data_IF_433374708300
#
_entry.id   IF_433374708300
#
_cell.length_a   1.000
_cell.length_b   1.000
_cell.length_c   1.000
_cell.angle_alpha   90.00
_cell.angle_beta   90.00
_cell.angle_gamma   90.00
#
_symmetry.space_group_name_H-M   'P 1'
#
loop_
_entity.id
_entity.type
_entity.pdbx_description
1 polymer ?
#
# COMPACT_ATOMS: atom_id res chain seq x y z
N UNK A 1 -38.91 -7.51 20.77
CA UNK A 1 -38.02 -9.09 19.77
C UNK A 1 -37.69 -7.88 18.99
N UNK A 2 -37.93 -6.44 18.10
CA UNK A 2 -37.13 -5.90 17.09
C UNK A 2 -35.55 -5.56 17.47
N UNK A 3 -35.27 -5.02 18.45
CA UNK A 3 -34.16 -4.51 18.71
C UNK A 3 -32.69 -5.22 18.76
N UNK A 4 -33.52 -6.80 18.66
CA UNK A 4 -31.96 -8.01 18.74
C UNK A 4 -32.04 -7.99 17.54
N UNK A 5 -32.43 -7.92 16.49
CA UNK A 5 -32.22 -8.15 15.37
C UNK A 5 -31.29 -6.56 14.40
N UNK A 6 -31.46 -5.73 15.28
CA UNK A 6 -30.66 -4.60 14.30
C UNK A 6 -29.88 -4.80 15.29
N UNK A 7 -29.15 -4.76 16.33
CA UNK A 7 -28.05 -4.62 16.99
C UNK A 7 -27.23 -6.20 16.47
N UNK A 8 -27.90 -7.46 15.79
CA UNK A 8 -27.13 -8.32 15.62
C UNK A 8 -26.61 -7.91 14.04
N UNK A 9 -27.44 -7.00 13.39
CA UNK A 9 -26.71 -6.76 12.25
C UNK A 9 -25.85 -6.07 11.71
N UNK A 10 -25.69 -4.82 13.08
CA UNK A 10 -24.92 -3.90 13.23
C UNK A 10 -23.29 -4.54 13.08
N UNK A 11 -23.75 -5.42 14.31
CA UNK A 11 -22.32 -6.55 14.51
C UNK A 11 -21.52 -7.15 13.02
N UNK A 12 -22.69 -7.51 12.78
CA UNK A 12 -22.51 -8.51 11.34
C UNK A 12 -21.66 -7.31 10.72
N UNK A 13 -22.45 -5.82 10.41
CA UNK A 13 -21.52 -5.28 9.57
C UNK A 13 -20.43 -4.77 9.40
N UNK A 14 -19.80 -4.84 10.98
CA UNK A 14 -18.52 -3.88 11.53
C UNK A 14 -17.67 -5.26 11.56
N UNK A 15 -18.19 -6.55 11.95
CA UNK A 15 -17.37 -7.57 11.85
C UNK A 15 -16.75 -8.21 10.02
N UNK A 16 -17.88 -7.59 9.11
CA UNK A 16 -17.85 -7.90 7.77
C UNK A 16 -16.57 -6.20 7.32
N UNK A 17 -16.80 -4.99 8.20
CA UNK A 17 -15.64 -3.99 7.29
C UNK A 17 -14.58 -4.21 8.41
N UNK A 18 -14.50 -5.13 9.50
CA UNK A 18 -12.92 -5.39 10.07
C UNK A 18 -12.38 -6.41 8.80
N UNK A 19 -13.09 -7.32 8.29
CA UNK A 19 -12.13 -8.46 7.78
C UNK A 19 -12.24 -8.16 6.41
N UNK A 20 -12.93 -6.85 5.69
CA UNK A 20 -12.07 -6.00 4.82
C UNK A 20 -10.99 -5.23 4.90
N UNK A 21 -10.97 -4.55 5.61
CA UNK A 21 -9.96 -3.70 6.34
C UNK A 21 -8.52 -4.50 6.81
N UNK A 22 -8.70 -5.62 7.34
CA UNK A 22 -7.58 -7.09 7.09
C UNK A 22 -6.93 -7.09 5.61
N UNK A 23 -7.98 -7.49 4.78
CA UNK A 23 -7.79 -8.20 3.42
C UNK A 23 -6.74 -6.87 2.89
N UNK A 24 -7.37 -5.57 2.89
CA UNK A 24 -7.01 -4.62 2.11
C UNK A 24 -5.24 -4.62 2.76
N UNK A 25 -4.79 -4.67 4.21
CA UNK A 25 -3.58 -4.41 4.95
C UNK A 25 -2.98 -5.70 3.87
N UNK A 26 -3.14 -6.84 4.09
CA UNK A 26 -2.45 -7.54 3.51
C UNK A 26 -1.99 -7.71 2.42
N UNK A 27 -2.95 -6.98 1.12
CA UNK A 27 -2.74 -6.68 0.05
C UNK A 27 -2.02 -5.66 -0.22
N UNK A 28 -1.90 -4.57 0.47
CA UNK A 28 -1.26 -3.24 0.73
C UNK A 28 0.04 -4.10 0.68
N UNK A 29 0.29 -4.90 1.93
CA UNK A 29 1.72 -5.79 2.54
C UNK A 29 2.28 -6.36 1.29
N UNK A 30 1.64 -6.97 0.32
CA UNK A 30 2.03 -7.50 -0.72
C UNK A 30 2.40 -7.01 -1.43
N UNK A 31 1.77 -5.83 -2.00
CA UNK A 31 2.29 -4.88 -3.27
C UNK A 31 3.30 -4.20 -2.90
N UNK A 32 3.17 -3.77 -1.59
CA UNK A 32 4.48 -3.28 -0.97
C UNK A 32 6.01 -3.63 -1.13
N UNK A 33 5.98 -4.93 -0.56
CA UNK A 33 6.99 -6.00 -0.68
C UNK A 33 7.45 -6.63 -1.97
N UNK A 34 6.79 -6.47 -2.95
CA UNK A 34 6.55 -6.52 -4.69
C UNK A 34 7.97 -5.08 -5.26
N UNK A 35 6.94 -3.90 -4.67
CA UNK A 35 7.55 -2.66 -4.67
C UNK A 35 8.92 -2.46 -4.71
N UNK A 36 9.02 -2.59 -3.10
CA UNK A 36 10.23 -2.86 -2.84
C UNK A 36 11.33 -3.78 -3.47
N UNK A 37 11.08 -5.00 -3.83
CA UNK A 37 12.06 -6.00 -4.32
C UNK A 37 12.41 -5.46 -6.02
N UNK A 38 10.86 -5.17 -6.89
CA UNK A 38 11.69 -3.94 -7.86
C UNK A 38 12.57 -3.23 -7.52
N UNK A 39 12.69 -2.24 -6.80
CA UNK A 39 13.28 -1.35 -6.52
C UNK A 39 14.62 -1.76 -6.19
N UNK A 40 14.80 -2.81 -5.26
CA UNK A 40 16.17 -3.54 -5.18
C UNK A 40 16.74 -4.34 -6.37
N UNK A 41 16.16 -4.74 -7.12
CA UNK A 41 16.75 -5.39 -8.22
C UNK A 41 17.08 -4.03 -9.23
N UNK A 42 16.35 -3.34 -9.34
CA UNK A 42 17.05 -1.85 -10.06
C UNK A 42 18.22 -1.30 -9.48
N UNK A 43 18.19 -0.99 -8.58
CA UNK A 43 19.12 -0.37 -7.79
C UNK A 43 20.29 -1.33 -7.65
N UNK A 44 20.34 -2.78 -7.61
CA UNK A 44 21.34 -3.59 -7.78
C UNK A 44 22.00 -3.59 -9.60
N UNK A 45 21.48 -3.25 -10.06
CA UNK A 45 21.44 -3.16 -11.74
C UNK A 45 21.73 -1.77 -12.24
N UNK A 46 21.41 -0.60 -11.71
CA UNK A 46 22.41 0.63 -11.44
C UNK A 46 24.21 0.71 -10.75
N UNK A 47 23.76 0.02 -9.64
CA UNK A 47 25.00 0.06 -9.02
C UNK A 47 26.12 -0.89 -9.79
N UNK A 48 25.98 -1.91 -11.20
CA UNK A 48 26.45 -2.62 -11.87
C UNK A 48 27.14 -2.36 -12.87
N UNK A 49 26.14 -1.05 -13.23
CA UNK A 49 26.24 -0.51 -14.90
C UNK A 49 26.32 0.67 -14.55
N UNK A 50 27.43 1.39 -13.42
CA UNK A 50 27.99 2.49 -13.18
C UNK A 50 29.27 2.34 -14.46
N UNK A 51 28.82 2.80 -15.63
CA UNK A 51 30.00 2.88 -16.59
C UNK A 51 30.39 4.54 -17.18
N UNK A 52 31.08 4.95 -16.71
CA UNK A 52 31.75 6.50 -16.83
C UNK A 52 31.33 7.38 -17.57
N UNK A 53 30.36 7.40 -17.80
CA UNK A 53 29.59 8.39 -19.17
C UNK A 53 28.80 8.79 -18.78
N UNK A 54 28.06 10.42 -18.44
CA UNK A 54 26.79 11.10 -18.09
C UNK A 54 25.70 10.98 -16.98
N UNK A 55 25.80 12.05 -15.96
CA UNK A 55 25.40 12.25 -15.17
C UNK A 55 25.40 11.38 -13.43
N UNK A 56 25.70 12.33 -12.56
CA UNK A 56 26.08 11.75 -11.58
C UNK A 56 25.34 10.54 -11.11
N UNK A 57 25.90 9.59 -10.85
CA UNK A 57 25.55 7.55 -10.62
C UNK A 57 24.26 7.62 -8.80
N UNK A 58 24.95 9.01 -8.16
CA UNK A 58 24.06 9.47 -7.36
C UNK A 58 22.48 9.65 -7.21
N UNK A 59 22.30 10.97 -8.72
CA UNK A 59 20.91 11.40 -8.84
C UNK A 59 19.97 9.63 -9.26
N UNK A 60 20.83 9.11 -10.42
CA UNK A 60 20.25 7.42 -10.51
C UNK A 60 19.69 6.88 -9.38
N UNK A 61 20.17 6.70 -8.52
CA UNK A 61 20.52 5.90 -7.09
C UNK A 61 19.08 6.66 -6.41
N UNK A 62 19.44 7.66 -6.37
CA UNK A 62 18.33 8.70 -5.24
C UNK A 62 16.49 8.34 -6.12
N UNK A 63 16.90 8.89 -7.32
CA UNK A 63 15.52 8.42 -8.28
C UNK A 63 14.95 7.60 -7.85
N UNK A 64 15.47 5.98 -8.33
CA UNK A 64 15.36 5.01 -7.72
C UNK A 64 14.78 4.53 -6.48
N UNK A 65 15.27 5.11 -5.65
CA UNK A 65 14.90 5.09 -4.27
C UNK A 65 13.65 5.64 -3.52
N UNK A 66 13.52 6.72 -4.34
CA UNK A 66 12.49 7.69 -4.27
C UNK A 66 11.12 7.18 -4.36
N UNK A 67 11.41 7.00 -6.19
CA UNK A 67 10.23 6.06 -6.40
C UNK A 67 9.36 4.55 -5.83
N UNK A 68 10.82 3.82 -5.44
CA UNK A 68 10.50 2.77 -4.89
C UNK A 68 9.56 3.42 -3.45
N UNK A 69 9.90 4.09 -2.94
CA UNK A 69 9.03 4.49 -1.89
C UNK A 69 7.90 5.03 -1.72
N UNK A 70 7.94 6.13 -2.55
CA UNK A 70 6.23 6.35 -3.47
C UNK A 70 5.42 5.22 -3.49
N UNK A 71 5.94 3.93 -4.58
CA UNK A 71 5.37 2.94 -4.89
C UNK A 71 5.02 2.02 -3.55
N UNK A 72 5.91 1.85 -2.95
CA UNK A 72 5.99 0.81 -1.61
C UNK A 72 4.92 1.46 -0.61
N UNK A 73 4.47 2.85 -0.72
CA UNK A 73 3.59 3.34 0.23
C UNK A 73 1.92 4.25 -0.77
N UNK A 74 1.91 3.50 -1.54
CA UNK A 74 1.23 4.22 -2.51
C UNK A 74 -0.22 3.42 -2.19
N UNK A 75 -0.01 1.95 -1.89
CA UNK A 75 -1.22 0.87 -1.74
C UNK A 75 -1.64 0.95 -0.37
N UNK A 76 -1.21 1.41 0.81
CA UNK A 76 -1.33 1.43 1.91
C UNK A 76 -2.39 2.92 2.03
N UNK A 77 -1.72 4.02 1.44
CA UNK A 77 -2.73 5.21 1.48
C UNK A 77 -3.71 5.34 0.13
N UNK A 78 -3.80 4.31 -0.47
CA UNK A 78 -4.80 4.27 -1.49
C UNK A 78 -6.48 3.76 -0.96
N UNK A 79 -5.55 2.40 -0.11
CA UNK A 79 -6.02 1.83 0.60
C UNK A 79 -7.28 2.57 2.13
N UNK A 80 -6.43 2.67 2.83
CA UNK A 80 -6.60 3.93 3.64
C UNK A 80 -7.73 4.96 3.69
N UNK A 81 -7.64 5.99 2.34
CA UNK A 81 -8.69 6.64 1.71
C UNK A 81 -10.18 5.90 1.37
N UNK A 82 -10.35 4.85 0.93
CA UNK A 82 -11.24 3.84 0.57
C UNK A 82 -11.50 3.74 2.18
N UNK A 83 -11.59 3.25 2.98
CA UNK A 83 -11.80 2.60 4.22
C UNK A 83 -12.62 3.96 4.91
N UNK A 84 -11.76 4.90 4.92
CA UNK A 84 -12.07 6.17 5.93
C UNK A 84 -13.65 6.36 4.63
N UNK A 85 -13.63 6.39 3.26
CA UNK A 85 -14.62 6.70 2.51
C UNK A 85 -15.75 5.84 3.04
N UNK A 86 -15.69 4.99 3.16
CA UNK A 86 -16.83 3.58 3.67
C UNK A 86 -17.25 4.10 4.82
N UNK A 87 -16.58 4.46 5.62
CA UNK A 87 -16.98 4.73 7.14
C UNK A 87 -17.68 5.88 7.35
N UNK A 88 -17.63 7.15 6.38
CA UNK A 88 -18.12 8.16 6.10
C UNK A 88 -19.63 8.04 5.54
N UNK A 89 -19.00 6.99 4.36
CA UNK A 89 -20.81 6.86 3.47
C UNK A 89 -21.70 6.18 4.22
N UNK A 90 -21.29 5.56 5.17
CA UNK A 90 -22.23 4.95 6.47
C UNK A 90 -22.90 5.42 7.28
N UNK A 91 -22.80 6.44 7.76
CA UNK A 91 -23.19 7.89 8.36
C UNK A 91 -24.42 8.78 8.24
#
# INVERSE_FOLDING_TARGET
MQSNEVQTSRVRRTVNDLVMAEMFLVQATIESAAAIGDGLNELGKQISHNNDNESSPWDSISGVLQRTADEAIEPYTTRFKYLREMLNSDS
#
